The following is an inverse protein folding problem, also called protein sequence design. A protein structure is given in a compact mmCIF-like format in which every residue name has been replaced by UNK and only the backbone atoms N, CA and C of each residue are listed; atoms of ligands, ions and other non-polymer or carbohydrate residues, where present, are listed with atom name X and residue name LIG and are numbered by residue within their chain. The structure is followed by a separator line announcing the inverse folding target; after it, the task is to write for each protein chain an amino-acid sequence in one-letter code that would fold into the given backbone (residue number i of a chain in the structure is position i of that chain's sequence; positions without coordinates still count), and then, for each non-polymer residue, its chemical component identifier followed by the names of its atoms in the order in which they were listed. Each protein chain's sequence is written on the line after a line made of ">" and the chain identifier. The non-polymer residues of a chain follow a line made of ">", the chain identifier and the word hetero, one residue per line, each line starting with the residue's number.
data_IF_079857784742
#
_entry.id   IF_079857784742
#
_cell.length_a   1.000
_cell.length_b   1.000
_cell.length_c   1.000
_cell.angle_alpha   90.00
_cell.angle_beta   90.00
_cell.angle_gamma   90.00
#
_symmetry.space_group_name_H-M   'P 1'
#
loop_
_entity.id
_entity.type
_entity.pdbx_description
1 polymer ?
#
# COMPACT_ATOMS: atom_id res chain seq x y z
N UNK A 1 16.92 1.96 -9.14
CA UNK A 1 15.94 3.06 -9.53
C UNK A 1 14.56 2.80 -8.94
N UNK A 2 13.56 3.81 -8.15
CA UNK A 2 12.61 3.12 -7.79
C UNK A 2 11.52 3.16 -8.32
N UNK A 3 10.41 2.71 -8.44
CA UNK A 3 9.22 2.41 -9.28
C UNK A 3 8.54 3.63 -8.63
N UNK A 4 8.48 3.81 -8.14
CA UNK A 4 7.58 5.34 -7.02
C UNK A 4 8.30 6.55 -7.97
N UNK A 5 7.80 7.30 -8.56
CA UNK A 5 8.25 8.75 -9.24
C UNK A 5 8.36 9.57 -7.89
N UNK A 6 9.79 10.60 -7.91
CA UNK A 6 9.99 11.73 -7.05
C UNK A 6 8.93 12.48 -6.01
N UNK A 7 8.04 12.96 -7.11
CA UNK A 7 7.04 13.20 -6.86
C UNK A 7 6.11 12.18 -5.40
N UNK A 8 5.59 10.96 -5.87
CA UNK A 8 4.98 10.04 -4.96
C UNK A 8 5.87 9.86 -3.57
N UNK A 9 6.96 9.52 -3.87
CA UNK A 9 7.89 9.51 -2.98
C UNK A 9 7.94 10.40 -1.74
N UNK A 10 8.01 11.54 -1.93
CA UNK A 10 8.28 12.61 -1.49
C UNK A 10 6.35 12.60 -0.80
N UNK A 11 5.31 12.14 -1.25
CA UNK A 11 3.98 11.68 -0.71
C UNK A 11 4.18 10.50 0.12
N UNK A 12 4.63 9.51 -0.11
CA UNK A 12 4.90 8.32 0.81
C UNK A 12 5.83 9.08 2.18
N UNK A 13 6.69 9.71 2.22
CA UNK A 13 7.29 9.83 3.10
C UNK A 13 7.03 10.96 3.78
N UNK A 14 6.21 12.11 3.10
CA UNK A 14 5.06 13.17 3.91
C UNK A 14 4.29 12.73 5.50
N UNK A 15 5.08 11.72 6.45
CA UNK A 15 4.39 11.57 7.21
C UNK A 15 3.54 11.20 7.47
N UNK A 16 2.67 10.59 6.66
CA UNK A 16 0.76 10.02 6.48
C UNK A 16 1.04 8.83 7.66
N UNK A 17 0.61 8.69 8.43
CA UNK A 17 0.44 7.62 10.04
C UNK A 17 -0.49 6.13 9.20
N UNK A 18 -2.01 6.28 8.15
CA UNK A 18 -2.82 5.83 8.04
C UNK A 18 -2.86 5.79 6.19
N UNK A 19 -2.95 4.28 6.10
CA UNK A 19 -3.74 3.70 4.80
C UNK A 19 -4.99 2.68 5.31
N UNK A 20 -5.47 2.22 4.20
CA UNK A 20 -6.70 0.96 3.63
C UNK A 20 -6.44 0.08 2.76
N UNK A 21 -5.90 -1.26 3.48
CA UNK A 21 -5.35 -2.47 2.96
C UNK A 21 -6.76 -3.10 2.48
N UNK A 22 -6.77 -3.43 1.50
CA UNK A 22 -7.80 -4.37 0.84
C UNK A 22 -7.04 -5.61 0.60
N UNK A 23 -7.76 -7.07 0.98
CA UNK A 23 -7.14 -8.27 0.73
C UNK A 23 -8.45 -9.07 0.18
N UNK A 24 -8.40 -10.13 0.49
CA UNK A 24 -9.43 -11.30 -0.08
C UNK A 24 -9.72 -12.31 0.07
N UNK A 25 -10.58 -13.08 0.52
CA UNK A 25 -11.32 -13.76 1.22
C UNK A 25 -10.99 -14.99 0.57
N UNK A 26 -11.47 -16.00 1.33
CA UNK A 26 -11.22 -17.71 0.78
C UNK A 26 -11.99 -17.83 -0.24
N UNK A 27 -13.53 -17.33 0.03
CA UNK A 27 -14.75 -17.20 -0.51
C UNK A 27 -14.25 -16.33 -1.53
N UNK A 28 -13.61 -15.51 -1.91
CA UNK A 28 -13.57 -14.01 -3.10
C UNK A 28 -14.18 -13.19 -2.37
N UNK A 29 -14.41 -13.34 -0.90
CA UNK A 29 -14.85 -11.93 0.19
C UNK A 29 -14.04 -10.43 -0.28
N UNK A 30 -14.22 -9.40 -0.40
CA UNK A 30 -13.40 -8.33 -0.06
C UNK A 30 -13.33 -7.84 0.98
N UNK A 31 -12.44 -7.99 1.27
CA UNK A 31 -11.89 -6.68 2.91
C UNK A 31 -10.90 -5.99 2.92
N UNK A 32 -11.67 -5.15 3.67
CA UNK A 32 -10.92 -3.49 3.58
C UNK A 32 -11.00 -2.62 4.95
N UNK A 33 -9.74 -2.12 5.64
CA UNK A 33 -9.59 -1.48 7.21
C UNK A 33 -8.53 -1.10 6.89
N UNK A 34 -8.39 0.03 8.13
CA UNK A 34 -8.12 0.65 8.11
C UNK A 34 -6.27 0.20 8.52
N UNK A 35 -4.78 0.59 8.36
CA UNK A 35 -3.09 0.09 8.74
C UNK A 35 -2.42 1.65 8.98
N UNK A 36 -1.83 0.97 9.47
CA UNK A 36 -0.85 1.79 9.90
C UNK A 36 0.12 1.28 8.72
N UNK A 37 1.26 1.65 8.06
CA UNK A 37 2.38 1.41 7.25
C UNK A 37 3.55 2.34 7.30
N UNK A 38 4.41 1.86 6.25
CA UNK A 38 5.88 2.39 5.94
C UNK A 38 6.54 2.09 5.00
N UNK A 39 6.89 3.55 3.89
CA UNK A 39 7.42 2.77 3.01
C UNK A 39 9.04 1.92 3.16
N UNK A 40 9.35 1.12 2.99
CA UNK A 40 10.48 0.33 2.98
C UNK A 40 11.46 1.03 1.73
N UNK A 41 12.41 1.84 1.30
CA UNK A 41 13.00 1.91 0.71
C UNK A 41 13.97 1.07 0.01
N UNK A 42 14.31 0.11 0.82
CA UNK A 42 15.47 -0.90 0.94
C UNK A 42 14.82 -1.55 -0.29
N UNK A 43 13.70 -1.49 -0.23
CA UNK A 43 12.91 -3.34 -1.06
C UNK A 43 12.04 -2.29 -1.87
N UNK A 44 11.76 -1.43 -2.34
CA UNK A 44 10.67 -0.57 -2.63
C UNK A 44 9.22 -0.96 -2.95
N UNK A 45 8.98 -1.47 -1.30
CA UNK A 45 7.74 -2.06 -0.82
C UNK A 45 7.08 -1.17 0.11
N UNK A 46 5.60 -1.49 0.36
CA UNK A 46 5.10 -0.89 1.25
C UNK A 46 4.49 -1.78 2.58
N UNK A 47 4.99 -1.62 3.19
CA UNK A 47 5.56 -2.58 4.54
C UNK A 47 4.32 -2.12 5.88
N UNK A 48 3.43 -3.00 6.13
CA UNK A 48 1.63 -2.74 6.77
C UNK A 48 2.34 -3.53 8.44
N UNK A 49 2.66 -3.11 9.13
CA UNK A 49 2.31 -3.25 10.64
C UNK A 49 1.23 -3.18 11.49
N UNK A 50 0.96 -3.76 12.48
CA UNK A 50 -0.34 -3.41 13.76
C UNK A 50 -0.39 -4.78 14.80
N UNK A 51 -0.84 -4.46 15.46
CA UNK A 51 -1.56 -5.18 16.77
C UNK A 51 -1.60 -6.77 15.91
N UNK A 52 -1.29 -7.42 16.36
CA UNK A 52 -1.13 -9.35 16.62
C UNK A 52 -2.13 -9.55 14.90
N UNK A 53 -0.48 -8.89 14.15
CA UNK A 53 -0.45 -8.34 12.53
C UNK A 53 -0.96 -10.10 12.22
N UNK A 54 -0.30 -11.16 12.53
CA UNK A 54 -0.08 -12.81 12.36
C UNK A 54 -1.62 -13.54 12.57
N UNK A 55 -2.51 -12.77 13.31
CA UNK A 55 -3.90 -13.38 13.77
C UNK A 55 -4.55 -12.87 12.97
N UNK A 56 -4.39 -11.91 12.41
CA UNK A 56 -5.67 -11.13 11.67
C UNK A 56 -5.99 -11.63 10.16
N UNK A 57 -7.40 -10.94 10.11
CA UNK A 57 -7.79 -11.78 8.77
C UNK A 57 -7.39 -11.46 7.92
N UNK A 58 -6.92 -9.98 7.48
CA UNK A 58 -6.29 -9.61 6.26
C UNK A 58 -4.77 -10.41 5.91
N UNK A 59 -3.98 -10.91 7.16
CA UNK A 59 -2.53 -11.61 7.22
C UNK A 59 -2.77 -13.13 6.63
N UNK A 60 -3.88 -14.20 6.56
CA UNK A 60 -4.02 -14.96 6.22
C UNK A 60 -4.67 -15.04 5.09
N UNK A 61 -5.58 -13.63 5.19
CA UNK A 61 -6.73 -13.69 3.56
C UNK A 61 -5.16 -13.34 2.39
N UNK A 62 -3.66 -12.57 2.81
CA UNK A 62 -2.42 -12.31 2.18
C UNK A 62 -1.66 -13.82 2.04
N UNK A 63 -1.55 -14.54 3.07
CA UNK A 63 -0.72 -15.77 2.71
C UNK A 63 -1.30 -16.52 1.86
N UNK A 64 -3.14 -16.87 2.12
CA UNK A 64 -3.43 -17.72 0.94
C UNK A 64 -3.21 -17.13 -0.38
N UNK A 65 -3.76 -15.59 -0.55
CA UNK A 65 -3.86 -15.31 -2.09
C UNK A 65 -2.70 -14.52 -2.74
N UNK A 66 -2.09 -14.39 -1.73
CA UNK A 66 -0.52 -13.41 -2.39
C UNK A 66 -1.09 -12.22 -2.83
N UNK A 67 -2.12 -11.47 -2.57
CA UNK A 67 -2.62 -10.17 -3.19
C UNK A 67 -2.83 -9.62 -1.85
N UNK A 68 -2.37 -7.67 -2.08
CA UNK A 68 -2.88 -6.87 -1.48
C UNK A 68 -2.68 -5.87 -2.35
N UNK A 69 -3.74 -4.36 -2.13
CA UNK A 69 -3.96 -2.87 -2.65
C UNK A 69 -3.76 -2.30 -1.66
N UNK A 70 -3.10 -1.20 -1.20
CA UNK A 70 -3.38 -0.17 -0.44
C UNK A 70 -4.06 0.67 -0.83
N UNK A 71 -4.51 1.84 -0.48
CA UNK A 71 -5.23 3.35 -0.42
C UNK A 71 -4.18 3.89 0.41
N UNK A 72 -3.63 5.40 0.30
CA UNK A 72 -3.17 5.43 1.11
C UNK A 72 -3.59 7.76 0.40
N UNK A 73 -4.57 8.44 1.17
CA UNK A 73 -4.98 9.56 0.88
C UNK A 73 -4.84 10.48 2.31
N UNK A 74 -5.26 11.61 1.93
CA UNK A 74 -5.66 13.09 2.76
C UNK A 74 -6.01 14.16 1.91
N UNK A 75 -6.73 14.61 2.60
CA UNK A 75 -6.99 16.27 2.03
C UNK A 75 -6.11 17.17 2.16
N UNK A 76 -5.43 17.94 1.31
CA UNK A 76 -4.61 19.01 1.18
C UNK A 76 -5.30 20.06 1.55
N UNK A 77 -6.44 20.46 0.88
CA UNK A 77 -7.50 21.30 1.22
C UNK A 77 -8.79 21.06 1.26
N UNK A 78 -9.66 21.20 2.05
CA UNK A 78 -11.30 21.41 1.85
C UNK A 78 -12.23 22.30 1.32
N UNK A 79 -11.04 23.93 1.56
CA UNK A 79 -12.10 25.02 0.36
C UNK A 79 -10.50 25.69 -0.32
N UNK A 80 -10.13 25.62 -1.51
CA UNK A 80 -10.87 24.35 -2.71
C UNK A 80 -10.63 23.11 -2.26
N UNK A 81 -11.70 21.98 -2.92
CA UNK A 81 -11.61 20.50 -2.18
C UNK A 81 -10.75 20.05 -3.48
N UNK A 82 -9.48 19.39 -2.23
CA UNK A 82 -8.39 19.14 -2.90
C UNK A 82 -8.10 17.90 -2.42
N UNK A 83 -8.72 16.48 -2.63
CA UNK A 83 -8.17 15.37 -2.08
C UNK A 83 -6.90 14.70 -2.92
N UNK A 84 -6.05 14.24 -2.62
CA UNK A 84 -4.77 13.71 -3.10
C UNK A 84 -4.68 12.47 -2.24
N UNK A 85 -4.03 11.33 -3.35
CA UNK A 85 -3.09 10.13 -2.49
C UNK A 85 -3.25 8.81 -3.75
N UNK A 86 -2.23 8.24 -3.08
CA UNK A 86 -1.92 6.93 -3.89
C UNK A 86 -2.72 5.21 -3.38
N UNK A 87 -3.08 4.50 -4.42
CA UNK A 87 -3.09 3.37 -4.53
C UNK A 87 -2.37 2.32 -5.17
N UNK A 88 -1.70 1.19 -4.23
CA UNK A 88 -0.43 0.40 -4.70
C UNK A 88 -1.07 -0.83 -4.38
N UNK A 89 -1.41 -1.60 -5.63
CA UNK A 89 -1.57 -3.32 -5.82
C UNK A 89 -0.40 -4.18 -6.40
N UNK A 90 -0.19 -4.89 -5.55
CA UNK A 90 0.58 -6.14 -6.21
C UNK A 90 0.65 -6.87 -5.43
N UNK A 91 1.72 -8.00 -5.53
CA UNK A 91 1.56 -9.41 -4.52
C UNK A 91 1.76 -8.72 -2.68
N UNK A 92 1.06 -9.85 -2.28
CA UNK A 92 1.29 -9.49 -0.85
C UNK A 92 1.87 -10.74 -0.56
N UNK A 93 2.77 -10.26 0.50
CA UNK A 93 3.63 -11.18 1.25
C UNK A 93 3.66 -11.25 2.51
N UNK A 94 2.83 -12.28 3.10
CA UNK A 94 2.73 -12.26 4.28
C UNK A 94 4.13 -12.63 5.23
N UNK A 95 4.84 -12.15 6.24
CA UNK A 95 6.10 -12.12 6.81
C UNK A 95 5.99 -12.31 8.03
N UNK A 96 5.92 -13.68 9.17
CA UNK A 96 5.69 -13.69 10.16
C UNK A 96 7.01 -13.33 11.31
N UNK A 97 8.21 -13.63 10.71
CA UNK A 97 9.54 -13.60 11.39
C UNK A 97 10.07 -12.53 10.67
N UNK A 98 11.17 -11.84 11.52
CA UNK A 98 11.57 -11.44 13.00
C UNK A 98 10.13 -11.09 13.85
N UNK A 99 9.54 -10.00 13.10
CA UNK A 99 8.86 -9.09 13.20
C UNK A 99 7.64 -9.16 12.31
N UNK A 100 6.39 -9.81 12.29
CA UNK A 100 4.69 -10.07 11.39
C UNK A 100 4.86 -8.50 10.90
N UNK A 101 4.96 -8.96 9.40
CA UNK A 101 4.47 -7.50 8.87
C UNK A 101 3.17 -7.86 7.18
N UNK A 102 2.87 -7.15 6.41
CA UNK A 102 2.33 -7.82 5.32
C UNK A 102 3.11 -6.60 4.47
N UNK A 103 3.87 -7.07 3.21
CA UNK A 103 4.50 -6.46 2.41
C UNK A 103 3.67 -6.86 0.98
N UNK A 104 3.67 -5.29 0.48
CA UNK A 104 2.98 -5.01 -0.93
C UNK A 104 3.90 -4.73 -1.76
N UNK A 105 4.59 -5.75 -2.56
CA UNK A 105 5.43 -5.27 -3.84
C UNK A 105 4.57 -4.75 -4.99
N UNK A 106 4.70 -3.65 -5.39
CA UNK A 106 4.24 -3.07 -6.61
C UNK A 106 3.97 -3.65 -7.56
N UNK A 107 2.71 -3.69 -8.38
CA UNK A 107 2.61 -4.03 -9.90
C UNK A 107 1.77 -2.97 -10.66
N UNK A 108 0.85 -2.57 -9.23
CA UNK A 108 0.39 -1.17 -10.21
C UNK A 108 0.13 -0.09 -9.30
N UNK A 109 0.43 1.14 -9.59
CA UNK A 109 0.52 2.37 -9.26
C UNK A 109 -0.51 2.97 -10.16
N UNK A 110 -1.52 3.56 -8.96
CA UNK A 110 -2.07 5.23 -9.47
C UNK A 110 -2.17 6.46 -8.26
N UNK A 111 -1.78 7.44 -8.81
CA UNK A 111 -2.01 8.45 -7.34
C UNK A 111 -2.46 9.36 -8.46
N UNK A 112 -3.38 10.52 -7.67
CA UNK A 112 -4.20 11.52 -7.71
C UNK A 112 -3.90 12.66 -7.07
N UNK A 113 -4.16 13.80 -7.42
CA UNK A 113 -3.71 15.17 -6.73
C UNK A 113 -2.87 15.51 -6.18
N UNK A 114 -1.59 14.81 -6.85
CA UNK A 114 0.01 14.86 -6.41
C UNK A 114 0.90 15.63 -7.27
N UNK A 115 0.31 16.20 -8.44
CA UNK A 115 0.92 16.31 -9.83
C UNK A 115 -0.34 17.24 -10.52
N UNK A 116 0.21 17.10 -11.44
CA UNK A 116 -0.59 18.07 -12.73
C UNK A 116 -1.88 17.21 -13.22
N UNK A 117 -1.90 16.31 -13.36
CA UNK A 117 -2.70 15.22 -13.99
C UNK A 117 -2.26 14.05 -12.93
N UNK A 118 -3.65 12.77 -13.01
CA UNK A 118 -3.79 11.20 -12.61
C UNK A 118 -2.61 10.62 -13.12
N UNK A 119 -1.88 9.95 -12.46
CA UNK A 119 -1.11 9.45 -12.80
C UNK A 119 -1.27 7.53 -12.61
N UNK A 120 -1.43 6.83 -13.83
CA UNK A 120 -2.02 5.06 -13.34
C UNK A 120 -0.43 4.25 -14.29
N UNK A 121 0.28 3.50 -13.83
CA UNK A 121 1.08 2.73 -14.35
C UNK A 121 1.25 1.43 -13.96
N UNK A 122 1.46 0.59 -14.86
CA UNK A 122 2.17 -1.25 -13.92
C UNK A 122 3.45 -0.80 -14.10
N UNK A 123 4.16 -1.58 -13.43
CA UNK A 123 5.31 -1.15 -13.31
C UNK A 123 5.59 -2.61 -12.80
N UNK A 124 7.48 -3.03 -13.23
CA UNK A 124 7.23 -4.48 -12.73
C UNK A 124 8.23 -4.75 -11.43
N UNK A 125 7.64 -5.17 -10.27
CA UNK A 125 8.82 -5.33 -9.35
C UNK A 125 10.00 -6.10 -9.41
N UNK A 126 11.01 -5.39 -8.92
CA UNK A 126 12.00 -6.08 -9.21
C UNK A 126 12.56 -7.98 -8.81
N UNK A 127 12.60 -8.64 -9.68
CA UNK A 127 12.78 -9.54 -8.88
C UNK A 127 13.68 -9.97 -7.59
N UNK A 128 13.71 -10.98 -6.54
CA UNK A 128 14.20 -10.96 -5.69
C UNK A 128 15.61 -11.62 -5.95
#
# INVERSE_FOLDING_TARGET
>A
MSVFTDTELGYLTGGRLLGRIATVGADGTPHVVPVGWIYNAARDTIDIGGIELERSKKFRDVERSGRAAIVIDDLESTDPWHPRGIEVRGRGEAIALPTPLIRIHPERIVSWGLGPARSARTVTAPRP
#
